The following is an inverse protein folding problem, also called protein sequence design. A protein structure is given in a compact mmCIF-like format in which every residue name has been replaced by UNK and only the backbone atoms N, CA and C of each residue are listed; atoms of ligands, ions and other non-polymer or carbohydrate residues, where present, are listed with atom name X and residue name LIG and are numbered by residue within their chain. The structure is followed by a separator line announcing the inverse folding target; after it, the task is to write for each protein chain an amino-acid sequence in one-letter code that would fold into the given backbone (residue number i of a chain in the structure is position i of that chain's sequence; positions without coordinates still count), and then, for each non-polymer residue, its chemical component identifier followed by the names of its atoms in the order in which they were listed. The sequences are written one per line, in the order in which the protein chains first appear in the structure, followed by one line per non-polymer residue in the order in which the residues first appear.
data_IF_477784350353
#
_entry.id   IF_477784350353
#
_cell.length_a   1.000
_cell.length_b   1.000
_cell.length_c   1.000
_cell.angle_alpha   90.00
_cell.angle_beta   90.00
_cell.angle_gamma   90.00
#
_symmetry.space_group_name_H-M   'P 1'
#
loop_
_entity.id
_entity.type
_entity.pdbx_description
1 polymer ?
#
# COMPACT_ATOMS: atom_id res chain seq x y z
N UNK A 1 55.17 29.58 1.53
CA UNK A 1 54.50 28.24 1.16
C UNK A 1 54.42 26.65 1.26
N UNK A 2 55.78 26.77 0.70
CA UNK A 2 56.10 24.98 0.87
C UNK A 2 56.94 24.81 2.39
N UNK A 3 57.12 25.82 2.96
CA UNK A 3 57.76 25.38 4.67
C UNK A 3 56.04 25.02 5.45
N UNK A 4 55.26 26.14 5.19
CA UNK A 4 53.67 25.89 5.75
C UNK A 4 52.90 24.49 5.52
N UNK A 5 53.44 24.21 3.92
CA UNK A 5 53.09 22.10 3.39
C UNK A 5 53.67 21.07 4.64
N UNK A 6 55.03 21.57 4.66
CA UNK A 6 55.54 20.42 5.18
C UNK A 6 55.10 20.53 6.61
N UNK A 7 54.85 21.59 7.56
CA UNK A 7 54.45 21.90 8.64
C UNK A 7 53.60 20.62 9.00
N UNK A 8 52.39 21.13 7.88
CA UNK A 8 51.28 20.93 8.02
C UNK A 8 50.89 18.89 7.44
N UNK A 9 51.57 18.60 6.92
CA UNK A 9 52.11 17.52 6.36
C UNK A 9 52.66 16.84 7.82
N UNK A 10 53.96 17.02 8.60
CA UNK A 10 54.52 16.77 9.74
C UNK A 10 53.27 16.44 10.81
N UNK A 11 52.49 17.66 10.77
CA UNK A 11 51.59 17.57 11.71
C UNK A 11 50.62 16.27 11.57
N UNK A 12 49.96 16.07 10.31
CA UNK A 12 48.99 14.91 9.86
C UNK A 12 49.75 13.71 9.66
N UNK A 13 51.05 13.50 9.79
CA UNK A 13 51.93 12.62 10.07
C UNK A 13 51.76 11.78 11.96
N UNK A 14 51.79 13.26 12.60
CA UNK A 14 52.03 12.60 14.52
C UNK A 14 50.75 12.11 14.38
N UNK A 15 49.53 12.80 13.33
CA UNK A 15 48.24 12.94 14.05
C UNK A 15 47.56 11.47 13.48
N UNK A 16 48.24 10.62 12.58
CA UNK A 16 47.76 9.26 12.26
C UNK A 16 47.28 8.48 12.90
N UNK A 17 48.66 7.73 13.86
CA UNK A 17 47.72 7.25 14.56
C UNK A 17 46.30 7.73 15.38
N UNK A 18 46.11 8.84 15.76
CA UNK A 18 44.60 8.93 16.28
C UNK A 18 43.55 8.89 15.07
N UNK A 19 44.27 9.24 13.73
CA UNK A 19 43.12 9.51 12.73
C UNK A 19 42.79 7.91 11.79
N UNK A 20 43.53 6.88 12.05
CA UNK A 20 43.03 6.00 11.54
C UNK A 20 41.86 4.82 11.61
N UNK A 21 41.55 5.32 12.27
CA UNK A 21 39.71 4.54 13.00
C UNK A 21 38.55 4.84 11.89
N UNK A 22 39.12 6.21 11.22
CA UNK A 22 38.21 7.13 10.91
C UNK A 22 38.23 6.44 9.28
N UNK A 23 39.36 6.14 8.80
CA UNK A 23 39.35 5.30 7.33
C UNK A 23 38.50 4.03 6.92
N UNK A 24 37.97 3.02 8.05
CA UNK A 24 37.49 2.16 7.76
C UNK A 24 35.92 2.78 7.60
N UNK A 25 35.87 3.99 8.41
CA UNK A 25 34.14 4.78 8.46
C UNK A 25 34.21 5.55 7.36
N UNK A 26 35.14 5.82 6.50
CA UNK A 26 35.06 6.77 5.05
C UNK A 26 34.89 5.92 4.57
N UNK A 27 35.38 4.74 4.24
CA UNK A 27 35.37 3.68 3.05
C UNK A 27 34.27 2.57 3.16
N UNK A 28 33.49 2.00 4.43
CA UNK A 28 32.22 1.70 4.27
C UNK A 28 31.01 3.54 3.84
N UNK A 29 30.90 4.12 4.45
CA UNK A 29 30.39 5.20 3.81
C UNK A 29 30.01 5.20 2.05
N UNK A 30 31.50 5.31 2.26
CA UNK A 30 32.09 5.58 0.56
C UNK A 30 31.17 4.25 -0.32
N UNK A 31 31.89 3.12 -0.03
CA UNK A 31 30.86 2.04 -0.71
C UNK A 31 29.28 2.08 -0.19
N UNK A 32 28.56 2.18 1.13
CA UNK A 32 27.70 2.44 0.79
C UNK A 32 26.70 3.74 -0.11
N UNK A 33 27.60 4.96 -0.32
CA UNK A 33 26.89 5.54 -1.29
C UNK A 33 27.28 4.86 -2.82
N UNK A 34 28.07 4.94 -3.18
CA UNK A 34 28.52 3.92 -4.08
C UNK A 34 27.13 2.58 -4.73
N UNK A 35 27.17 2.00 -3.33
CA UNK A 35 25.91 1.08 -3.81
C UNK A 35 24.38 1.57 -3.84
N UNK A 36 24.19 3.13 -3.31
CA UNK A 36 23.28 3.65 -3.28
C UNK A 36 23.10 4.58 -4.98
N UNK A 37 24.11 5.08 -5.31
CA UNK A 37 23.99 5.56 -6.67
C UNK A 37 23.89 4.40 -7.42
N UNK A 38 24.40 3.26 -7.45
CA UNK A 38 24.05 2.19 -8.37
C UNK A 38 22.67 1.68 -8.70
N UNK A 39 22.02 1.43 -7.20
CA UNK A 39 20.54 1.48 -6.92
C UNK A 39 19.72 2.48 -7.42
N UNK A 40 20.14 3.67 -7.63
CA UNK A 40 19.09 5.15 -8.45
C UNK A 40 19.77 4.82 -9.74
N UNK A 41 20.46 4.37 -10.36
CA UNK A 41 20.64 4.84 -11.78
C UNK A 41 19.96 3.46 -12.31
N UNK A 42 20.12 2.17 -11.68
CA UNK A 42 18.76 1.11 -11.96
C UNK A 42 17.81 1.37 -12.07
N UNK A 43 17.13 2.28 -10.69
CA UNK A 43 16.05 2.66 -11.12
C UNK A 43 15.56 3.61 -12.00
N UNK A 44 16.45 4.29 -12.45
CA UNK A 44 16.45 5.51 -13.07
C UNK A 44 16.52 4.72 -14.79
N UNK A 45 17.22 3.89 -14.79
CA UNK A 45 17.19 3.21 -16.28
C UNK A 45 15.93 2.28 -16.45
N UNK A 46 15.36 1.65 -15.35
CA UNK A 46 13.78 0.86 -15.73
C UNK A 46 12.61 1.91 -15.55
N UNK A 47 12.65 2.89 -15.13
CA UNK A 47 11.63 4.24 -15.30
C UNK A 47 11.70 4.97 -16.67
N UNK A 48 12.78 4.92 -17.33
CA UNK A 48 13.11 5.59 -18.89
C UNK A 48 12.34 5.27 -19.30
N UNK A 49 11.56 5.81 -20.23
CA UNK A 49 10.78 5.28 -21.42
C UNK A 49 11.64 5.48 -22.65
N UNK A 50 12.43 4.15 -22.73
CA UNK A 50 13.36 4.30 -23.88
C UNK A 50 12.16 3.57 -25.44
N UNK A 51 12.11 4.39 -26.52
CA UNK A 51 11.38 3.42 -27.49
C UNK A 51 10.04 3.80 -27.47
N UNK A 52 9.25 2.83 -27.97
CA UNK A 52 7.56 3.00 -28.37
C UNK A 52 7.00 1.96 -26.54
N UNK A 53 6.03 3.34 -25.93
CA UNK A 53 5.51 2.65 -25.49
C UNK A 53 4.12 1.90 -25.25
N UNK A 54 4.42 0.38 -24.91
CA UNK A 54 3.33 -0.17 -25.01
C UNK A 54 1.96 0.43 -23.74
N UNK A 55 1.07 0.70 -24.57
CA UNK A 55 -0.20 1.22 -23.77
C UNK A 55 -1.05 -0.20 -23.34
N UNK A 56 -1.12 -0.30 -22.46
CA UNK A 56 -2.05 -1.53 -21.72
C UNK A 56 -3.93 -0.81 -21.65
N UNK A 57 -4.48 -1.44 -22.03
CA UNK A 57 -5.60 -0.94 -23.08
C UNK A 57 -6.25 -1.99 -22.14
N UNK A 58 -7.03 -1.45 -20.56
CA UNK A 58 -8.41 -2.03 -20.12
C UNK A 58 -9.46 -2.24 -20.61
N UNK A 59 -10.21 -3.02 -21.08
CA UNK A 59 -11.54 -3.74 -21.31
C UNK A 59 -12.81 -2.79 -19.98
N UNK A 60 -12.23 -2.72 -18.79
CA UNK A 60 -13.04 -2.48 -17.61
C UNK A 60 -11.87 -2.65 -16.39
N UNK A 61 -12.87 -2.10 -15.27
CA UNK A 61 -12.04 -1.65 -13.75
C UNK A 61 -13.51 -2.59 -13.09
N UNK A 62 -12.77 -3.61 -12.35
CA UNK A 62 -13.24 -4.22 -11.07
C UNK A 62 -12.89 -3.24 -9.96
N UNK A 63 -14.02 -2.98 -9.66
CA UNK A 63 -13.24 -2.18 -7.87
C UNK A 63 -14.07 -3.16 -6.50
N UNK A 64 -13.22 -3.60 -6.40
CA UNK A 64 -13.30 -4.32 -5.02
C UNK A 64 -13.17 -3.40 -3.31
N UNK A 65 -14.44 -3.21 -2.70
CA UNK A 65 -14.70 -2.69 -1.71
C UNK A 65 -14.62 -3.67 -0.42
N UNK A 66 -13.62 -3.32 0.36
CA UNK A 66 -13.64 -3.79 1.39
C UNK A 66 -14.44 -3.37 2.89
N UNK A 67 -15.98 -3.57 3.57
CA UNK A 67 -16.65 -3.45 3.75
C UNK A 67 -16.82 -4.24 5.74
N UNK A 68 -16.46 -3.60 6.72
CA UNK A 68 -16.21 -3.74 7.90
C UNK A 68 -17.53 -3.95 8.71
N UNK A 69 -18.06 -2.85 8.44
CA UNK A 69 -19.73 -2.44 8.98
C UNK A 69 -19.96 -1.11 8.21
N UNK A 70 -21.36 -0.87 8.06
CA UNK A 70 -21.83 -0.23 7.40
C UNK A 70 -21.96 1.28 7.84
N UNK A 71 -20.89 2.45 7.28
CA UNK A 71 -21.03 3.70 7.92
C UNK A 71 -20.68 4.89 6.99
N UNK A 72 -20.62 5.70 7.07
CA UNK A 72 -20.75 7.01 6.04
C UNK A 72 -19.58 7.12 5.36
N UNK A 73 -18.40 6.29 5.98
CA UNK A 73 -16.91 6.34 4.82
C UNK A 73 -17.23 5.33 3.97
N UNK A 74 -18.10 3.98 3.88
CA UNK A 74 -18.90 3.22 3.39
C UNK A 74 -19.68 3.87 2.03
N UNK A 75 -20.66 4.51 2.35
CA UNK A 75 -21.48 5.33 1.53
C UNK A 75 -20.99 6.10 0.71
N UNK A 76 -19.67 6.83 1.03
CA UNK A 76 -18.88 7.65 0.08
C UNK A 76 -18.20 6.87 -0.97
N UNK A 77 -17.13 5.81 -0.39
CA UNK A 77 -16.57 5.00 -0.88
C UNK A 77 -17.22 4.00 -2.21
N UNK A 78 -18.22 4.02 -1.37
CA UNK A 78 -19.32 2.78 -2.52
C UNK A 78 -19.65 3.96 -3.68
N UNK A 79 -20.48 5.39 -3.40
CA UNK A 79 -20.25 6.45 -4.64
C UNK A 79 -19.20 6.73 -5.12
N UNK A 80 -18.03 6.46 -4.80
CA UNK A 80 -16.88 6.83 -5.58
C UNK A 80 -16.49 5.32 -6.71
N UNK A 81 -16.52 4.38 -6.23
CA UNK A 81 -16.73 3.26 -6.73
C UNK A 81 -17.15 3.09 -7.81
N UNK A 82 -18.08 3.31 -7.82
CA UNK A 82 -19.41 2.98 -8.86
C UNK A 82 -19.25 4.34 -10.00
N UNK A 83 -18.27 5.45 -9.34
CA UNK A 83 -17.74 6.67 -10.72
C UNK A 83 -16.59 6.07 -11.35
N UNK A 84 -15.83 5.07 -10.99
CA UNK A 84 -14.76 4.57 -11.29
C UNK A 84 -14.70 3.34 -11.77
N UNK A 85 -15.57 1.97 -11.21
CA UNK A 85 -15.67 1.16 -11.52
C UNK A 85 -17.18 0.69 -12.60
N UNK A 86 -16.47 -0.09 -13.67
CA UNK A 86 -17.49 -0.73 -14.51
C UNK A 86 -18.80 -2.19 -13.47
N UNK A 87 -17.58 -2.81 -12.57
CA UNK A 87 -18.37 -3.67 -11.55
C UNK A 87 -18.12 -3.04 -10.16
N UNK A 88 -18.93 -2.93 -9.36
CA UNK A 88 -18.34 -2.67 -8.26
C UNK A 88 -18.85 -4.41 -6.86
N UNK A 89 -18.01 -4.53 -6.50
CA UNK A 89 -17.99 -6.06 -5.30
C UNK A 89 -18.08 -5.32 -4.08
N UNK A 90 -18.93 -5.52 -3.11
CA UNK A 90 -18.48 -4.72 -1.89
C UNK A 90 -17.95 -6.65 -1.07
N UNK A 91 -16.95 -6.18 -0.20
CA UNK A 91 -16.30 -8.02 0.71
C UNK A 91 -16.45 -7.65 1.98
N UNK A 92 -16.71 -8.57 2.50
CA UNK A 92 -17.28 -8.64 4.26
C UNK A 92 -16.32 -10.20 4.55
N UNK A 93 -15.34 -9.62 5.50
CA UNK A 93 -14.92 -10.92 5.88
C UNK A 93 -15.27 -11.22 7.41
N UNK A 94 -15.55 -12.06 7.82
CA UNK A 94 -16.21 -12.52 9.33
C UNK A 94 -15.04 -13.42 9.51
N UNK A 95 -15.21 -13.67 11.21
CA UNK A 95 -14.54 -14.35 12.11
C UNK A 95 -15.86 -15.23 12.59
N UNK A 96 -15.53 -16.38 13.24
CA UNK A 96 -16.59 -17.30 13.77
C UNK A 96 -17.56 -16.59 14.55
N UNK A 97 -16.44 -15.96 15.54
CA UNK A 97 -17.59 -14.83 16.63
C UNK A 97 -18.07 -13.77 16.66
N UNK A 98 -18.15 -13.86 15.22
CA UNK A 98 -19.22 -12.60 15.24
C UNK A 98 -20.07 -12.94 13.60
N UNK A 99 -20.88 -14.01 13.69
CA UNK A 99 -21.54 -14.74 12.23
C UNK A 99 -22.99 -13.50 12.77
N UNK A 100 -23.33 -13.42 13.97
CA UNK A 100 -24.24 -12.78 14.41
C UNK A 100 -24.77 -10.90 13.79
N UNK A 101 -23.51 -10.55 13.74
CA UNK A 101 -23.29 -9.25 13.55
C UNK A 101 -23.15 -9.24 12.11
N UNK A 102 -22.52 -9.89 11.59
CA UNK A 102 -22.30 -9.88 9.73
C UNK A 102 -23.86 -10.13 9.62
N UNK A 103 -24.86 -10.80 9.47
CA UNK A 103 -25.90 -11.06 9.29
C UNK A 103 -26.62 -9.91 9.17
N UNK A 104 -26.41 -8.74 10.55
CA UNK A 104 -27.03 -7.61 10.65
C UNK A 104 -26.65 -6.54 9.56
N UNK A 105 -25.39 -6.68 9.30
CA UNK A 105 -24.14 -5.66 8.46
C UNK A 105 -24.69 -6.24 6.86
N UNK A 106 -25.08 -7.33 6.12
CA UNK A 106 -25.42 -7.48 5.34
C UNK A 106 -27.23 -7.43 5.24
N UNK A 107 -28.03 -7.57 6.09
CA UNK A 107 -28.84 -6.77 6.14
C UNK A 107 -28.79 -5.23 5.54
N UNK A 108 -28.41 -4.13 6.51
CA UNK A 108 -28.10 -3.29 6.25
C UNK A 108 -27.59 -3.01 5.25
N UNK A 109 -26.83 -3.31 4.66
CA UNK A 109 -25.95 -2.94 3.30
C UNK A 109 -26.73 -3.40 2.45
N UNK A 110 -27.65 -3.94 2.28
CA UNK A 110 -28.50 -4.95 1.02
C UNK A 110 -29.51 -3.46 1.13
N UNK A 111 -30.31 -2.77 2.57
CA UNK A 111 -31.19 -1.69 2.48
C UNK A 111 -30.74 -0.56 1.58
N UNK A 112 -29.15 -0.12 1.89
CA UNK A 112 -28.43 1.08 1.21
C UNK A 112 -28.17 1.05 0.06
N UNK A 113 -27.31 -0.56 -0.34
CA UNK A 113 -27.04 -0.70 -1.62
C UNK A 113 -27.67 -1.70 -1.83
N UNK A 114 -29.11 -2.36 -2.69
CA UNK A 114 -29.88 -3.30 -3.01
C UNK A 114 -28.84 -4.26 -4.25
N UNK A 115 -28.45 -3.49 -5.21
CA UNK A 115 -27.86 -3.66 -6.75
C UNK A 115 -26.51 -3.90 -6.43
N UNK A 116 -25.63 -3.60 -4.87
CA UNK A 116 -24.36 -4.29 -5.02
C UNK A 116 -24.06 -5.89 -4.41
N UNK A 117 -23.34 -6.18 -5.47
CA UNK A 117 -23.36 -7.40 -4.92
C UNK A 117 -22.17 -7.84 -3.50
N UNK A 118 -22.87 -8.64 -2.78
CA UNK A 118 -21.73 -8.15 -1.49
C UNK A 118 -21.24 -9.81 -0.87
N UNK A 119 -20.11 -9.98 -1.51
CA UNK A 119 -19.47 -11.28 -0.78
C UNK A 119 -18.53 -11.36 0.87
N UNK A 120 -19.55 -12.33 0.95
CA UNK A 120 -18.90 -13.16 2.47
C UNK A 120 -17.79 -13.78 2.49
N UNK A 121 -16.54 -14.02 3.41
CA UNK A 121 -15.28 -14.38 3.32
C UNK A 121 -15.76 -14.72 4.69
N UNK A 122 -15.74 -16.10 4.89
CA UNK A 122 -15.64 -16.45 6.51
C UNK A 122 -14.30 -17.02 6.60
N UNK A 123 -13.61 -16.47 7.66
CA UNK A 123 -12.08 -16.55 8.24
C UNK A 123 -11.59 -18.04 8.85
N UNK A 124 -11.49 -18.76 8.85
CA UNK A 124 -11.17 -20.23 9.52
C UNK A 124 -10.75 -19.86 11.17
N UNK A 125 -9.80 -18.95 10.75
CA UNK A 125 -9.37 -18.31 11.79
C UNK A 125 -9.01 -16.75 11.92
N UNK A 126 -8.47 -16.49 12.69
CA UNK A 126 -8.38 -14.59 13.24
C UNK A 126 -7.77 -13.81 12.26
N UNK A 127 -7.37 -13.99 11.48
CA UNK A 127 -6.14 -13.59 10.41
C UNK A 127 -7.67 -13.25 9.12
N UNK A 128 -8.16 -12.43 9.69
CA UNK A 128 -8.75 -11.14 8.59
C UNK A 128 -8.05 -10.90 7.07
N UNK A 129 -6.99 -10.55 7.39
CA UNK A 129 -5.76 -9.84 6.31
C UNK A 129 -5.73 -11.14 5.75
N UNK A 130 -5.59 -12.52 5.99
CA UNK A 130 -4.79 -13.68 4.99
C UNK A 130 -6.26 -13.91 4.09
N UNK A 131 -7.55 -14.08 4.83
CA UNK A 131 -8.46 -13.87 3.97
C UNK A 131 -8.78 -13.19 2.79
N UNK A 132 -8.84 -12.13 3.17
CA UNK A 132 -8.62 -11.30 2.45
C UNK A 132 -8.59 -10.62 1.06
N UNK A 133 -6.27 -11.17 1.15
CA UNK A 133 -5.53 -11.06 0.42
C UNK A 133 -5.84 -12.49 -0.85
N UNK A 134 -6.41 -13.89 0.16
CA UNK A 134 -6.54 -14.99 -1.05
C UNK A 134 -8.02 -14.32 -2.07
N UNK A 135 -8.45 -14.16 -1.36
CA UNK A 135 -9.66 -13.55 -2.35
C UNK A 135 -9.31 -12.35 -3.00
N UNK A 136 -8.40 -11.40 -3.10
CA UNK A 136 -8.18 -10.49 -3.53
C UNK A 136 -7.52 -10.95 -4.92
N UNK A 137 -6.37 -12.08 -4.72
CA UNK A 137 -5.65 -12.51 -5.39
C UNK A 137 -6.63 -13.83 -6.86
N UNK A 138 -7.44 -14.05 -5.77
CA UNK A 138 -8.58 -14.91 -6.89
C UNK A 138 -9.33 -14.10 -7.72
N UNK A 139 -10.38 -12.80 -7.44
CA UNK A 139 -10.83 -11.96 -8.16
C UNK A 139 -9.97 -11.11 -8.84
N UNK A 140 -8.66 -11.23 -8.05
CA UNK A 140 -6.97 -10.31 -9.67
C UNK A 140 -7.16 -11.50 -11.05
N UNK A 141 -7.15 -12.64 -10.33
CA UNK A 141 -7.06 -13.81 -11.68
C UNK A 141 -8.12 -14.07 -12.75
N UNK A 142 -9.07 -13.30 -12.02
CA UNK A 142 -10.29 -13.44 -13.38
C UNK A 142 -10.66 -12.22 -13.45
N UNK A 143 -9.91 -11.06 -13.51
CA UNK A 143 -9.93 -9.63 -13.67
C UNK A 143 -9.26 -9.91 -15.10
N UNK A 144 -7.87 -10.15 -14.70
CA UNK A 144 -6.78 -10.69 -15.85
C UNK A 144 -7.20 -11.40 -17.04
N UNK A 145 -7.89 -12.45 -16.85
CA UNK A 145 -8.75 -12.97 -18.23
C UNK A 145 -9.57 -12.05 -18.92
N UNK A 146 -10.81 -11.34 -18.44
CA UNK A 146 -11.32 -10.63 -18.62
C UNK A 146 -10.90 -9.27 -18.93
N UNK A 147 -8.94 -8.89 -19.27
CA UNK A 147 -8.67 -7.75 -19.47
C UNK A 147 -9.42 -6.77 -18.76
N UNK A 148 -9.45 -6.54 -17.74
CA UNK A 148 -9.83 -5.46 -16.72
C UNK A 148 -9.13 -5.03 -15.76
N UNK A 149 -8.53 -4.08 -15.55
CA UNK A 149 -8.34 -4.42 -13.57
C UNK A 149 -8.61 -4.00 -12.78
N UNK A 150 -8.42 -4.69 -11.54
CA UNK A 150 -8.86 -4.85 -10.10
C UNK A 150 -8.40 -3.66 -9.10
N UNK A 151 -8.96 -2.81 -8.72
CA UNK A 151 -8.83 -1.58 -7.52
C UNK A 151 -9.37 -2.22 -6.43
N UNK A 152 -8.97 -2.39 -5.82
CA UNK A 152 -9.15 -3.14 -4.29
C UNK A 152 -9.28 -1.50 -3.29
N UNK A 153 -10.10 -1.28 -3.03
CA UNK A 153 -10.50 -0.24 -2.65
C UNK A 153 -11.27 -0.52 -0.95
N UNK A 154 -10.02 0.49 -0.41
CA UNK A 154 -10.14 0.47 1.45
C UNK A 154 -10.36 1.87 1.79
N UNK A 155 -12.12 1.38 2.72
CA UNK A 155 -12.71 2.95 3.52
C UNK A 155 -11.38 3.17 4.58
N UNK A 156 -11.28 4.18 5.09
CA UNK A 156 -10.69 5.01 5.92
C UNK A 156 -11.67 5.38 6.74
N UNK A 157 -11.41 5.84 8.24
CA UNK A 157 -11.91 7.06 8.91
C UNK A 157 -10.54 7.61 9.27
N UNK A 158 -10.21 9.67 8.95
CA UNK A 158 -9.34 10.23 9.53
C UNK A 158 -9.86 10.92 10.50
N UNK A 159 -9.15 10.63 11.91
CA UNK A 159 -9.31 10.96 13.10
C UNK A 159 -8.75 12.93 13.11
N UNK A 160 -9.47 13.50 13.87
CA UNK A 160 -9.02 14.83 13.94
C UNK A 160 -7.48 15.04 14.33
N UNK A 161 -6.78 13.96 15.21
CA UNK A 161 -5.58 13.99 15.60
C UNK A 161 -4.88 12.98 15.10
N UNK A 162 -3.83 13.34 14.56
CA UNK A 162 -2.93 12.37 13.44
C UNK A 162 -2.07 10.91 14.25
N UNK A 163 -2.08 11.38 15.72
CA UNK A 163 -2.09 10.01 16.34
C UNK A 163 -3.12 8.84 16.56
N UNK A 164 -3.91 9.25 16.73
CA UNK A 164 -5.13 8.92 16.87
C UNK A 164 -5.02 7.52 15.40
N UNK A 165 -4.26 8.40 14.09
CA UNK A 165 -4.73 6.92 13.11
C UNK A 165 -3.89 5.93 13.06
N UNK A 166 -2.85 5.85 13.93
CA UNK A 166 -2.43 4.99 14.05
C UNK A 166 -3.11 3.97 15.16
N UNK A 167 -3.76 4.34 15.65
CA UNK A 167 -4.17 3.15 16.54
C UNK A 167 -5.77 2.62 16.00
N UNK A 168 -6.52 3.19 15.00
CA UNK A 168 -7.37 3.04 14.42
C UNK A 168 -7.55 2.12 13.21
N UNK A 169 -6.29 2.30 12.22
CA UNK A 169 -6.40 2.08 11.13
C UNK A 169 -5.45 1.10 10.66
N UNK A 170 -4.87 0.64 11.80
CA UNK A 170 -3.50 -0.73 11.75
C UNK A 170 -4.04 -1.70 10.24
N UNK A 171 -5.29 -2.84 10.07
CA UNK A 171 -5.91 -3.37 9.65
C UNK A 171 -5.48 -2.83 8.04
N UNK A 172 -6.27 -1.33 7.45
CA UNK A 172 -5.75 -1.21 6.14
C UNK A 172 -4.62 -0.85 6.22
N UNK A 173 -3.50 -0.33 6.73
CA UNK A 173 -2.15 -0.48 6.61
C UNK A 173 -1.19 -1.76 6.39
N UNK A 174 -1.35 -2.66 6.81
CA UNK A 174 -1.63 -4.55 6.42
C UNK A 174 -1.70 -4.72 5.55
N UNK A 175 -3.14 -4.52 4.79
CA UNK A 175 -3.37 -4.93 3.90
C UNK A 175 -2.72 -4.31 2.36
N UNK A 176 -2.37 -2.58 2.62
CA UNK A 176 -1.68 -1.71 1.84
C UNK A 176 -0.59 -2.39 1.33
N UNK A 177 0.19 -3.05 2.70
CA UNK A 177 1.64 -2.97 2.57
C UNK A 177 1.36 -4.65 1.55
N UNK A 178 0.70 -5.53 2.06
CA UNK A 178 1.11 -6.97 1.36
C UNK A 178 0.11 -6.36 -0.24
N UNK A 179 -0.91 -5.65 -0.70
CA UNK A 179 -1.56 -6.05 -1.97
C UNK A 179 -0.21 -4.82 -2.63
N UNK A 180 0.36 -3.85 -2.09
CA UNK A 180 1.22 -3.49 -3.05
C UNK A 180 2.37 -4.16 -4.13
N UNK A 181 2.87 -5.05 -3.52
CA UNK A 181 3.79 -6.30 -3.91
C UNK A 181 2.83 -7.44 -5.00
N UNK A 182 1.73 -6.89 -5.24
CA UNK A 182 0.98 -7.07 -6.54
C UNK A 182 0.98 -6.51 -7.65
N UNK A 183 1.27 -7.48 -8.73
CA UNK A 183 1.62 -6.49 -9.97
C UNK A 183 -0.33 -6.80 -10.14
N UNK A 184 -0.43 -6.28 -11.33
CA UNK A 184 -1.94 -5.59 -11.95
C UNK A 184 -3.20 -5.36 -11.02
N UNK A 185 -2.82 -4.82 -9.62
CA UNK A 185 -3.81 -4.14 -8.54
C UNK A 185 -3.82 -3.12 -8.29
N UNK A 186 -4.80 -2.21 -8.35
CA UNK A 186 -4.45 -0.87 -8.00
C UNK A 186 -5.45 -0.49 -6.94
N UNK A 187 -4.46 0.12 -5.76
CA UNK A 187 -4.62 -0.06 -4.08
C UNK A 187 -5.29 1.47 -3.94
N UNK A 188 -6.64 1.54 -4.28
CA UNK A 188 -6.99 3.03 -3.64
C UNK A 188 -7.63 3.13 -1.81
N UNK A 189 -7.64 4.30 -1.36
CA UNK A 189 -8.23 4.58 -0.14
C UNK A 189 -9.44 5.74 -0.13
N UNK A 190 -10.04 5.58 0.37
CA UNK A 190 -11.18 6.49 0.13
C UNK A 190 -11.28 7.16 1.97
N UNK A 191 -10.44 8.19 1.74
CA UNK A 191 -10.57 8.76 3.39
C UNK A 191 -11.89 9.56 3.77
N UNK A 192 -12.54 9.13 4.67
CA UNK A 192 -13.82 9.84 5.26
C UNK A 192 -13.51 10.86 6.90
N UNK A 193 -13.42 12.08 6.54
CA UNK A 193 -13.28 12.93 7.55
C UNK A 193 -14.23 13.47 8.62
N UNK A 194 -13.58 12.49 9.76
CA UNK A 194 -14.41 12.51 11.02
C UNK A 194 -14.82 14.42 11.17
N UNK A 195 -16.08 14.67 11.21
CA UNK A 195 -16.77 16.09 11.64
C UNK A 195 -16.80 16.21 13.31
N UNK A 196 -16.73 17.70 14.13
CA UNK A 196 -17.38 17.35 15.12
C UNK A 196 -18.98 17.37 15.74
#
# INVERSE_FOLDING_TARGET
QLICYAIVLILFLFRLGDIWPFFPIIAILMWMFLKIKKHYNGVAQQLRIDGAVEEHHYQGNIVLILVGNVTKANIGAISYARSIGDKVIAMHVSTKDTENKDKETEQEFKKYFPEIEMVHIQSPYSSITQSTIQYVDEVATQAEKDNATLTVMIPQFVPKKSWQTMLHNQMSLRLKYYLKWRENIVVSSYSYHLKD
#
